data_IF_303446415342
#
_entry.id   IF_303446415342
#
_cell.length_a   1.000
_cell.length_b   1.000
_cell.length_c   1.000
_cell.angle_alpha   90.00
_cell.angle_beta   90.00
_cell.angle_gamma   90.00
#
_symmetry.space_group_name_H-M   'P 1'
#
loop_
_entity.id
_entity.type
_entity.pdbx_description
1 polymer ?
#
# COMPACT_ATOMS: atom_id res chain seq x y z
N UNK A 1 -25.66 -3.69 -19.13
CA UNK A 1 -24.22 -4.27 -18.33
C UNK A 1 -24.02 -4.89 -17.27
N UNK A 2 -24.69 -6.69 -17.44
CA UNK A 2 -25.18 -7.44 -15.66
C UNK A 2 -23.83 -7.10 -15.24
N UNK A 3 -24.05 -6.16 -13.89
CA UNK A 3 -23.05 -6.53 -12.49
C UNK A 3 -23.69 -7.46 -11.54
N UNK A 4 -23.57 -8.65 -12.05
CA UNK A 4 -24.04 -9.59 -10.94
C UNK A 4 -23.08 -10.18 -10.09
N UNK A 5 -22.69 -9.94 -9.12
CA UNK A 5 -22.45 -11.15 -7.66
C UNK A 5 -22.66 -10.49 -5.92
N UNK A 6 -23.87 -11.23 -6.17
CA UNK A 6 -24.10 -12.14 -4.92
C UNK A 6 -23.54 -11.79 -3.43
N UNK A 7 -24.18 -11.45 -2.63
CA UNK A 7 -23.10 -11.85 -0.86
C UNK A 7 -21.92 -12.82 -1.03
N UNK A 8 -20.93 -12.32 -1.39
CA UNK A 8 -20.17 -13.48 -1.40
C UNK A 8 -19.39 -12.36 0.13
N UNK A 9 -19.08 -13.81 0.52
CA UNK A 9 -17.58 -13.79 1.57
C UNK A 9 -16.24 -13.57 0.26
N UNK A 10 -16.12 -12.29 0.46
CA UNK A 10 -14.98 -12.19 -0.88
C UNK A 10 -13.88 -12.56 0.31
N UNK A 11 -12.91 -13.41 -0.21
CA UNK A 11 -11.84 -13.48 0.26
C UNK A 11 -10.92 -12.52 -0.29
N UNK A 12 -10.65 -11.23 0.24
CA UNK A 12 -9.77 -10.19 -0.38
C UNK A 12 -8.49 -9.99 -0.86
N UNK A 13 -7.89 -10.31 -1.30
CA UNK A 13 -6.78 -10.46 -1.36
C UNK A 13 -6.30 -8.60 -2.13
N UNK A 14 -5.80 -7.93 -1.01
CA UNK A 14 -5.18 -6.36 -1.65
C UNK A 14 -3.88 -6.67 -2.05
N UNK A 15 -3.66 -5.52 -3.09
CA UNK A 15 -2.27 -5.81 -3.96
C UNK A 15 -1.38 -4.91 -3.37
N UNK A 16 0.32 -4.99 -3.78
CA UNK A 16 1.11 -4.52 -3.08
C UNK A 16 1.15 -3.16 -2.95
N UNK A 17 -0.08 -2.59 -3.89
CA UNK A 17 0.03 -0.91 -3.88
C UNK A 17 -1.12 -0.74 -2.72
N UNK A 18 -2.02 -1.21 -2.19
CA UNK A 18 -3.14 -0.68 -1.38
C UNK A 18 -3.00 -2.28 -0.42
N UNK A 19 -3.05 -1.94 1.39
CA UNK A 19 -3.42 -2.33 2.26
C UNK A 19 -4.44 -2.94 2.87
N UNK A 20 -4.89 -3.82 3.72
CA UNK A 20 -6.30 -4.08 4.56
C UNK A 20 -6.59 -2.92 4.94
N UNK A 21 -5.95 -2.15 5.80
CA UNK A 21 -6.04 -1.14 6.71
C UNK A 21 -6.05 -0.18 5.80
N UNK A 22 -5.64 0.41 4.74
CA UNK A 22 -5.88 1.55 4.04
C UNK A 22 -7.43 1.38 3.39
N UNK A 23 -7.74 -0.01 2.89
CA UNK A 23 -8.94 -0.45 2.63
C UNK A 23 -10.15 -0.16 3.27
N UNK A 24 -9.87 -0.78 4.69
CA UNK A 24 -10.73 -0.05 6.00
C UNK A 24 -10.67 1.07 6.24
N UNK A 25 -9.96 1.97 6.42
CA UNK A 25 -10.35 3.16 6.10
C UNK A 25 -11.23 4.08 4.95
N UNK A 26 -11.09 3.55 3.84
CA UNK A 26 -11.56 3.59 3.17
C UNK A 26 -13.01 3.40 2.91
N UNK A 27 -13.26 2.07 3.43
CA UNK A 27 -14.33 1.77 3.95
C UNK A 27 -15.45 2.25 4.90
N UNK A 28 -14.38 2.98 6.60
CA UNK A 28 -15.16 3.89 7.01
C UNK A 28 -14.85 5.12 6.77
N UNK A 29 -15.01 5.71 5.88
CA UNK A 29 -15.66 7.20 5.53
C UNK A 29 -16.50 7.26 4.29
N UNK A 30 -16.78 5.88 3.88
CA UNK A 30 -18.49 5.74 3.41
C UNK A 30 -19.57 5.94 4.42
N UNK A 31 -20.63 6.45 3.60
CA UNK A 31 -21.92 6.63 4.30
C UNK A 31 -21.89 5.47 5.42
N UNK A 32 -22.86 5.51 5.85
CA UNK A 32 -23.53 4.12 7.06
C UNK A 32 -24.45 3.46 6.24
N UNK A 33 -24.06 2.36 5.92
CA UNK A 33 -25.29 1.56 5.30
C UNK A 33 -24.71 1.26 4.22
N UNK A 34 -23.66 1.87 3.26
CA UNK A 34 -23.79 2.01 2.05
C UNK A 34 -23.56 0.49 1.38
N UNK A 35 -23.58 0.00 0.50
CA UNK A 35 -23.27 -1.20 -0.27
C UNK A 35 -22.29 -1.43 -1.17
N UNK A 36 -21.50 -2.20 -0.61
CA UNK A 36 -20.27 -2.37 -0.82
C UNK A 36 -20.25 -3.43 -1.96
N UNK A 37 -19.43 -3.00 -3.25
CA UNK A 37 -19.70 -3.80 -4.89
C UNK A 37 -17.99 -4.07 -5.17
N UNK A 38 -18.13 -4.96 -5.53
CA UNK A 38 -16.40 -5.56 -6.60
C UNK A 38 -16.63 -5.20 -7.77
N UNK A 39 -15.72 -4.44 -8.63
CA UNK A 39 -15.50 -4.61 -9.57
C UNK A 39 -14.22 -5.49 -10.11
N UNK A 40 -14.55 -6.82 -10.21
CA UNK A 40 -13.73 -7.95 -10.83
C UNK A 40 -12.74 -7.39 -12.14
N UNK A 41 -11.69 -8.30 -12.16
CA UNK A 41 -10.57 -7.68 -13.02
C UNK A 41 -11.31 -8.01 -14.66
N UNK A 42 -11.93 -9.17 -14.24
CA UNK A 42 -12.00 -9.87 -15.78
C UNK A 42 -14.02 -10.38 -15.92
N UNK A 43 -14.54 -10.13 -16.71
CA UNK A 43 -16.30 -10.16 -16.01
C UNK A 43 -16.29 -11.47 -15.78
N UNK A 44 -16.19 -12.15 -14.72
CA UNK A 44 -16.64 -13.16 -13.68
C UNK A 44 -15.57 -13.07 -12.83
N UNK A 45 -16.14 -12.76 -11.64
CA UNK A 45 -15.63 -12.42 -10.11
C UNK A 45 -14.73 -14.20 -9.62
N UNK A 46 -13.58 -14.47 -10.06
CA UNK A 46 -13.02 -15.43 -9.58
C UNK A 46 -12.97 -14.97 -8.28
N UNK A 47 -12.40 -16.24 -7.38
CA UNK A 47 -12.91 -16.14 -5.93
C UNK A 47 -11.61 -15.78 -5.24
N UNK A 48 -10.68 -14.91 -5.99
CA UNK A 48 -9.69 -14.17 -5.35
C UNK A 48 -8.90 -12.90 -6.36
N UNK A 49 -10.06 -11.98 -6.34
CA UNK A 49 -9.38 -10.65 -7.03
C UNK A 49 -8.75 -9.80 -6.18
N UNK A 50 -7.93 -8.73 -6.62
CA UNK A 50 -6.58 -8.36 -5.86
C UNK A 50 -7.51 -6.79 -6.25
N UNK A 51 -8.04 -6.54 -4.40
CA UNK A 51 -8.33 -4.59 -4.66
C UNK A 51 -7.56 -4.09 -5.41
N UNK A 52 -7.28 -2.82 -5.95
CA UNK A 52 -6.50 -1.88 -6.15
C UNK A 52 -6.89 -0.46 -5.78
N UNK A 53 -8.71 -0.04 -6.15
CA UNK A 53 -8.67 0.57 -5.32
C UNK A 53 -10.28 0.61 -4.85
N UNK A 54 -10.69 1.79 -4.25
CA UNK A 54 -11.92 2.13 -3.74
C UNK A 54 -12.70 3.54 -3.97
N UNK A 55 -14.17 3.22 -4.33
CA UNK A 55 -14.49 4.68 -4.90
C UNK A 55 -15.75 4.59 -4.49
N UNK A 56 -16.24 5.75 -3.61
CA UNK A 56 -17.48 6.48 -3.12
C UNK A 56 -17.98 6.82 -4.09
N UNK A 57 -18.87 6.25 -4.75
CA UNK A 57 -20.08 7.83 -5.63
C UNK A 57 -20.58 8.40 -4.85
N UNK A 58 -20.31 9.91 -5.15
CA UNK A 58 -20.91 10.76 -4.35
C UNK A 58 -22.52 11.12 -4.57
N UNK A 59 -23.26 10.17 -5.33
CA UNK A 59 -24.70 10.53 -5.76
C UNK A 59 -25.46 8.93 -5.14
N UNK A 60 -26.45 8.69 -4.47
CA UNK A 60 -26.91 7.20 -4.20
C UNK A 60 -27.15 6.42 -5.87
N UNK A 61 -26.86 5.23 -5.77
CA UNK A 61 -27.22 4.30 -6.86
C UNK A 61 -28.56 4.20 -6.68
N UNK A 62 -29.23 3.56 -8.38
CA UNK A 62 -30.03 2.45 -8.03
C UNK A 62 -29.65 1.41 -7.93
N UNK A 63 -30.41 0.84 -7.14
CA UNK A 63 -30.40 -0.83 -7.20
C UNK A 63 -31.77 -1.07 -7.60
N UNK A 64 -31.56 -2.32 -8.19
CA UNK A 64 -33.22 -2.66 -9.01
C UNK A 64 -32.88 -4.47 -8.51
N UNK A 65 -33.98 -5.03 -7.96
CA UNK A 65 -34.28 -6.55 -7.82
C UNK A 65 -35.05 -6.79 -9.04
N UNK A 66 -34.47 -7.60 -9.41
CA UNK A 66 -35.32 -8.02 -10.44
C UNK A 66 -35.68 -9.76 -10.13
N UNK A 67 -37.35 -9.73 -10.10
CA UNK A 67 -37.46 -11.12 -9.70
C UNK A 67 -37.95 -12.48 -10.94
N UNK A 68 -36.70 -13.16 -10.89
CA UNK A 68 -37.06 -14.39 -11.87
C UNK A 68 -38.48 -15.69 -11.34
N UNK A 69 -39.15 -16.09 -12.18
CA UNK A 69 -40.21 -16.92 -12.24
C UNK A 69 -39.58 -17.94 -11.33
N UNK A 70 -38.44 -18.19 -11.32
CA UNK A 70 -37.61 -18.89 -10.75
C UNK A 70 -37.77 -19.07 -9.25
N UNK A 71 -37.76 -18.02 -8.91
CA UNK A 71 -37.68 -17.31 -7.41
C UNK A 71 -36.09 -16.67 -7.18
N UNK A 72 -35.17 -16.77 -8.07
CA UNK A 72 -34.25 -16.05 -8.13
C UNK A 72 -34.45 -14.72 -8.23
N UNK A 73 -33.51 -13.60 -7.08
CA UNK A 73 -33.53 -12.32 -7.37
C UNK A 73 -32.18 -12.01 -8.05
N UNK A 74 -32.23 -10.96 -9.29
CA UNK A 74 -31.02 -10.35 -9.62
C UNK A 74 -31.06 -8.96 -9.10
N UNK A 75 -29.63 -8.68 -8.91
CA UNK A 75 -29.52 -7.35 -8.41
C UNK A 75 -29.02 -6.71 -9.42
N UNK A 76 -29.58 -5.24 -9.50
CA UNK A 76 -28.33 -4.67 -10.75
C UNK A 76 -28.53 -3.13 -10.15
N UNK A 77 -26.84 -3.08 -9.86
CA UNK A 77 -26.24 -1.44 -9.27
C UNK A 77 -26.02 -0.37 -11.01
N UNK A 78 -26.34 0.60 -10.81
CA UNK A 78 -26.39 1.72 -11.73
C UNK A 78 -26.61 2.76 -11.21
N UNK A 79 -25.89 4.44 -11.41
CA UNK A 79 -25.96 5.90 -11.35
C UNK A 79 -27.15 5.98 -11.98
N UNK A 80 -27.87 6.89 -10.74
CA UNK A 80 -29.48 7.27 -10.96
C UNK A 80 -29.53 7.92 -12.50
N UNK A 81 -30.35 7.08 -12.96
CA UNK A 81 -30.90 7.24 -14.48
C UNK A 81 -32.64 7.46 -14.94
N UNK A 82 -32.92 7.95 -16.10
CA UNK A 82 -34.63 8.06 -16.38
C UNK A 82 -34.83 7.10 -16.76
N UNK A 83 -34.28 5.66 -16.58
CA UNK A 83 -34.25 4.80 -17.69
C UNK A 83 -34.41 3.20 -16.59
N UNK A 84 -35.46 2.03 -16.70
CA UNK A 84 -34.88 1.06 -15.72
C UNK A 84 -33.70 0.04 -16.57
N UNK A 85 -33.47 -0.85 -16.36
CA UNK A 85 -32.74 -1.95 -16.65
C UNK A 85 -33.60 -2.71 -17.76
N UNK A 86 -32.84 -3.25 -18.60
CA UNK A 86 -33.94 -3.97 -19.49
C UNK A 86 -34.40 -5.58 -18.86
N UNK A 87 -35.40 -5.60 -19.01
CA UNK A 87 -36.01 -6.98 -18.66
C UNK A 87 -36.91 -6.94 -17.05
N UNK A 88 -37.14 -5.31 -16.67
CA UNK A 88 -37.53 -4.82 -15.14
C UNK A 88 -38.92 -5.01 -15.54
N UNK A 89 -39.52 -5.40 -14.24
CA UNK A 89 -41.47 -5.58 -14.44
C UNK A 89 -41.52 -4.43 -13.48
N UNK A 90 -42.53 -3.51 -13.38
CA UNK A 90 -42.53 -2.57 -12.70
C UNK A 90 -43.65 -3.46 -11.25
N UNK A 91 -44.44 -4.26 -11.88
CA UNK A 91 -45.09 -5.00 -10.73
C UNK A 91 -44.47 -6.34 -10.31
N UNK A 92 -43.48 -6.68 -10.32
CA UNK A 92 -42.30 -7.72 -9.50
C UNK A 92 -41.23 -7.21 -9.08
N UNK A 93 -40.54 -6.43 -10.05
CA UNK A 93 -39.54 -5.71 -9.55
C UNK A 93 -39.53 -4.46 -8.49
N UNK A 94 -38.68 -4.30 -7.70
CA UNK A 94 -38.48 -3.07 -6.51
C UNK A 94 -36.94 -2.63 -6.94
N UNK A 95 -37.07 -1.32 -6.95
CA UNK A 95 -35.74 -0.16 -7.15
C UNK A 95 -35.56 0.66 -6.08
N UNK A 96 -34.95 1.02 -5.75
CA UNK A 96 -34.25 2.01 -4.30
C UNK A 96 -33.00 2.61 -4.87
N UNK A 97 -33.22 3.79 -3.72
CA UNK A 97 -31.42 4.45 -4.28
C UNK A 97 -31.02 3.82 -3.09
N UNK A 98 -29.44 3.58 -3.14
CA UNK A 98 -28.53 2.97 -2.31
C UNK A 98 -27.32 3.75 -2.17
N UNK A 99 -26.31 4.23 -1.40
CA UNK A 99 -25.07 4.96 -1.36
C UNK A 99 -23.89 3.39 -1.52
N UNK A 100 -23.31 3.13 -2.17
CA UNK A 100 -22.58 2.32 -2.54
C UNK A 100 -21.11 2.67 -2.81
N UNK A 101 -20.39 1.74 -2.45
CA UNK A 101 -18.82 1.66 -2.50
C UNK A 101 -18.27 0.55 -3.36
N UNK A 102 -17.55 0.91 -4.25
CA UNK A 102 -17.09 0.28 -5.55
C UNK A 102 -15.46 0.08 -5.35
N UNK A 103 -14.92 -1.55 -4.99
CA UNK A 103 -14.27 -1.80 -5.09
C UNK A 103 -13.43 -2.13 -6.15
N UNK A 104 -12.25 -1.95 -6.19
CA UNK A 104 -11.53 -1.94 -8.30
C UNK A 104 -10.71 -2.76 -8.14
N UNK A 105 -10.81 -4.12 -8.61
CA UNK A 105 -9.52 -5.23 -9.19
C UNK A 105 -8.52 -4.24 -9.86
N UNK A 106 -9.04 -3.72 -10.92
CA UNK A 106 -7.97 -3.51 -12.20
C UNK A 106 -8.61 -1.96 -12.43
N UNK A 107 -7.45 -1.01 -12.82
CA UNK A 107 -7.63 0.61 -13.41
C UNK A 107 -7.99 0.13 -14.99
N UNK A 108 -7.61 -0.41 -15.44
CA UNK A 108 -8.73 -0.44 -17.19
C UNK A 108 -9.33 -0.97 -16.80
N UNK A 109 -10.17 -2.04 -16.11
CA UNK A 109 -11.82 -2.15 -16.00
C UNK A 109 -12.42 -1.28 -15.06
N UNK A 110 -12.17 -0.65 -14.44
CA UNK A 110 -12.49 0.94 -13.82
C UNK A 110 -12.21 2.01 -14.68
N UNK A 111 -11.83 2.31 -15.81
CA UNK A 111 -11.09 3.27 -16.78
C UNK A 111 -12.47 2.78 -18.05
N UNK A 112 -12.67 1.24 -17.93
CA UNK A 112 -13.57 0.94 -19.00
C UNK A 112 -15.46 0.88 -18.37
N UNK A 113 -15.12 0.53 -17.13
CA UNK A 113 -16.57 0.98 -16.26
C UNK A 113 -17.19 1.65 -16.31
N UNK A 114 -16.08 3.17 -16.26
CA UNK A 114 -16.66 4.25 -16.12
C UNK A 114 -16.52 4.75 -17.33
N UNK A 115 -15.90 4.58 -18.69
CA UNK A 115 -15.88 5.13 -20.22
C UNK A 115 -17.77 4.55 -20.78
N UNK A 116 -18.20 3.32 -20.30
CA UNK A 116 -19.48 2.68 -20.46
C UNK A 116 -20.47 3.58 -19.81
N UNK A 117 -20.15 3.95 -18.76
CA UNK A 117 -21.23 4.68 -17.58
C UNK A 117 -21.03 6.05 -17.83
N UNK A 118 -20.23 6.69 -18.92
CA UNK A 118 -19.93 7.73 -19.42
C UNK A 118 -20.63 8.05 -20.48
N UNK A 119 -20.62 6.77 -21.43
CA UNK A 119 -21.30 6.91 -22.80
C UNK A 119 -22.99 6.59 -22.10
N UNK A 120 -23.54 6.08 -20.73
CA UNK A 120 -24.61 6.23 -20.74
C UNK A 120 -25.13 7.97 -20.15
N UNK A 121 -24.48 8.42 -20.07
CA UNK A 121 -25.45 9.89 -19.70
C UNK A 121 -24.63 9.96 -18.35
N UNK A 122 -24.14 9.15 -17.15
CA UNK A 122 -24.56 8.35 -16.36
C UNK A 122 -22.71 8.96 -15.42
N UNK A 123 -22.58 10.69 -14.65
CA UNK A 123 -21.21 10.92 -14.38
C UNK A 123 -20.61 10.35 -13.10
N UNK A 124 -19.51 9.79 -13.16
CA UNK A 124 -18.57 10.06 -11.67
C UNK A 124 -17.62 10.01 -12.66
N UNK A 125 -16.57 11.22 -13.12
CA UNK A 125 -15.24 11.38 -13.29
C UNK A 125 -14.13 10.99 -12.53
N UNK A 126 -13.11 10.60 -12.81
CA UNK A 126 -12.00 10.36 -11.61
C UNK A 126 -11.53 11.87 -11.72
N UNK A 127 -11.68 12.84 -13.25
CA UNK A 127 -11.60 14.44 -13.02
C UNK A 127 -12.19 15.13 -12.07
N UNK A 128 -12.97 14.63 -11.47
CA UNK A 128 -14.43 15.19 -10.59
C UNK A 128 -13.44 15.34 -8.98
N UNK A 129 -12.89 13.95 -9.08
CA UNK A 129 -12.20 13.27 -7.91
C UNK A 129 -10.94 13.90 -7.48
N UNK A 130 -10.33 13.95 -8.47
CA UNK A 130 -9.12 14.74 -8.24
C UNK A 130 -9.15 16.22 -8.60
N UNK A 131 -10.20 16.96 -8.91
CA UNK A 131 -10.47 18.14 -8.92
C UNK A 131 -11.05 18.57 -7.26
N UNK A 132 -11.99 17.75 -6.60
CA UNK A 132 -12.40 17.96 -5.58
C UNK A 132 -11.08 18.03 -4.15
N UNK A 133 -10.08 17.01 -4.34
CA UNK A 133 -9.09 16.93 -3.82
C UNK A 133 -8.22 17.95 -3.98
N UNK A 134 -7.77 18.30 -5.31
CA UNK A 134 -7.04 19.75 -5.53
C UNK A 134 -7.98 20.86 -4.68
N UNK A 135 -9.03 20.79 -4.88
CA UNK A 135 -9.56 22.42 -4.48
C UNK A 135 -9.53 22.18 -3.05
N UNK A 136 -9.67 21.10 -2.01
CA UNK A 136 -9.64 20.69 -1.03
C UNK A 136 -8.01 21.56 -0.30
N UNK A 137 -7.05 20.84 -1.07
CA UNK A 137 -5.65 21.75 -0.58
C UNK A 137 -5.53 23.19 -1.07
N UNK A 138 -5.91 23.70 -1.95
CA UNK A 138 -6.57 25.15 -2.33
C UNK A 138 -7.27 26.02 -1.23
N UNK A 139 -8.24 25.16 -0.38
CA UNK A 139 -8.37 25.76 0.68
C UNK A 139 -7.76 25.84 1.75
N UNK A 140 -7.15 24.77 1.94
CA UNK A 140 -6.13 24.72 3.17
C UNK A 140 -4.86 25.68 2.80
N UNK A 141 -4.23 25.89 1.67
CA UNK A 141 -3.83 27.26 1.56
C UNK A 141 -4.13 28.25 1.52
N UNK A 142 -5.48 28.91 1.13
CA UNK A 142 -6.42 29.79 1.71
C UNK A 142 -6.42 30.25 3.14
N UNK A 143 -6.75 29.32 3.83
CA UNK A 143 -6.87 29.03 5.61
C UNK A 143 -5.63 28.79 5.95
N UNK A 144 -4.53 29.19 5.37
CA UNK A 144 -2.71 28.71 6.30
C UNK A 144 -2.78 27.98 6.67
N UNK A 145 -3.19 26.35 6.39
CA UNK A 145 -3.13 25.08 7.27
C UNK A 145 -1.98 24.58 6.83
N UNK A 146 -2.00 24.98 4.98
CA UNK A 146 -0.49 24.75 4.23
C UNK A 146 -0.44 26.07 4.11
N UNK A 147 1.44 25.89 3.71
CA UNK A 147 2.52 26.97 3.28
C UNK A 147 2.92 26.88 2.15
N UNK A 148 3.19 28.02 1.07
CA UNK A 148 3.82 27.88 -0.42
C UNK A 148 5.16 27.83 0.41
N UNK A 149 6.16 27.36 -0.37
CA UNK A 149 7.83 26.89 -0.10
C UNK A 149 8.25 28.19 0.73
N UNK A 150 7.71 29.79 -0.25
CA UNK A 150 8.59 30.74 0.67
C UNK A 150 7.91 31.34 1.97
N UNK A 151 6.47 31.20 2.00
CA UNK A 151 6.33 31.94 3.11
C UNK A 151 6.87 30.31 4.37
N UNK A 152 6.62 29.32 3.89
CA UNK A 152 6.83 28.22 4.72
C UNK A 152 8.77 28.45 5.34
N UNK A 153 9.54 28.89 4.22
CA UNK A 153 10.88 28.86 4.74
C UNK A 153 10.98 30.74 5.88
N UNK A 154 10.35 31.35 5.00
CA UNK A 154 10.30 32.58 6.05
C UNK A 154 10.04 32.51 7.33
N UNK A 155 8.31 31.48 7.72
CA UNK A 155 8.62 31.01 8.90
C UNK A 155 9.22 30.38 9.78
N UNK A 156 9.84 29.51 9.09
CA UNK A 156 10.96 28.45 9.81
C UNK A 156 12.27 29.03 9.87
N UNK A 157 12.44 30.43 9.10
CA UNK A 157 14.13 31.41 9.10
C UNK A 157 14.53 30.40 8.29
N UNK A 158 14.32 29.30 7.43
CA UNK A 158 15.62 28.98 6.87
C UNK A 158 15.67 28.97 5.55
N UNK A 159 16.80 28.50 5.29
CA UNK A 159 17.38 28.87 3.23
C UNK A 159 16.97 28.00 2.30
N UNK A 160 16.97 28.22 1.05
CA UNK A 160 15.91 26.82 0.02
C UNK A 160 16.97 25.92 0.09
N UNK A 161 18.35 26.12 0.46
CA UNK A 161 18.95 24.63 0.63
C UNK A 161 19.02 24.05 1.58
N UNK A 162 18.68 24.94 2.74
CA UNK A 162 18.71 24.16 4.35
C UNK A 162 17.14 23.21 4.11
N UNK A 163 15.65 24.51 3.40
CA UNK A 163 14.91 23.39 3.90
C UNK A 163 14.69 22.29 2.48
N UNK A 164 15.38 22.22 1.37
CA UNK A 164 15.73 20.78 0.44
C UNK A 164 16.46 20.24 1.28
N UNK A 165 17.03 20.18 2.52
CA UNK A 165 17.79 19.28 3.12
C UNK A 165 16.66 18.50 4.07
N UNK A 166 15.89 19.43 4.75
CA UNK A 166 14.99 19.25 5.55
C UNK A 166 13.93 18.39 4.70
N UNK A 167 13.81 18.55 3.50
CA UNK A 167 12.97 17.20 3.08
C UNK A 167 13.39 16.13 2.27
N UNK A 168 14.96 16.48 2.01
CA UNK A 168 15.50 15.18 1.47
C UNK A 168 15.60 13.98 2.71
N UNK A 169 16.14 15.19 3.76
CA UNK A 169 16.08 14.16 5.63
C UNK A 169 14.59 13.32 5.53
N UNK A 170 13.58 13.65 4.97
CA UNK A 170 12.51 13.33 5.38
C UNK A 170 11.75 14.09 6.47
N UNK A 171 12.92 15.19 7.30
CA UNK A 171 12.16 15.70 8.63
C UNK A 171 10.69 16.88 8.21
N UNK A 172 10.14 17.25 7.40
CA UNK A 172 9.26 18.05 6.62
C UNK A 172 9.14 17.31 5.20
N UNK A 173 7.72 17.57 5.04
CA UNK A 173 7.35 17.05 3.90
C UNK A 173 6.53 17.89 3.04
N UNK A 174 6.35 17.87 2.03
CA UNK A 174 5.08 18.65 1.07
C UNK A 174 4.13 17.70 0.50
N UNK A 175 3.35 18.45 0.15
CA UNK A 175 1.97 17.79 -0.45
C UNK A 175 2.45 19.05 -1.99
N UNK A 176 1.62 18.14 -3.60
CA UNK A 176 1.76 18.58 -4.67
C UNK A 176 0.22 19.24 -4.48
N UNK A 177 0.27 20.79 -4.74
CA UNK A 177 -1.36 21.27 -5.26
C UNK A 177 -0.85 22.19 -6.61
N UNK A 178 -1.35 21.75 -7.61
CA UNK A 178 -1.06 22.13 -8.46
C UNK A 178 0.23 21.99 -9.30
N UNK A 179 1.02 21.00 -9.06
CA UNK A 179 2.37 21.32 -9.38
C UNK A 179 3.79 22.08 -8.67
N UNK A 180 2.79 22.85 -7.77
CA UNK A 180 4.13 23.31 -6.18
C UNK A 180 3.63 22.70 -5.26
N UNK A 181 4.87 22.65 -4.34
CA UNK A 181 5.07 22.06 -3.39
C UNK A 181 4.31 22.89 -1.78
N UNK A 182 3.49 22.20 -1.44
CA UNK A 182 2.83 23.10 -0.29
C UNK A 182 3.33 22.42 0.75
N UNK A 183 2.94 23.32 1.77
CA UNK A 183 3.85 22.52 3.55
C UNK A 183 2.67 22.63 4.29
N UNK A 184 2.70 21.55 4.97
CA UNK A 184 1.72 21.68 6.31
C UNK A 184 2.47 23.17 7.42
N UNK A 185 1.51 23.88 7.57
CA UNK A 185 1.79 24.90 8.59
C UNK A 185 2.36 24.48 10.07
N UNK A 186 1.85 23.49 10.54
CA UNK A 186 2.50 22.61 11.65
C UNK A 186 3.95 22.91 11.79
N UNK A 187 4.75 22.07 10.70
CA UNK A 187 5.71 21.92 10.71
C UNK A 187 6.68 22.85 10.71
N UNK A 188 6.22 24.03 11.39
CA UNK A 188 7.14 25.26 11.70
C UNK A 188 6.29 26.06 12.19
N UNK A 189 4.97 25.42 13.22
CA UNK A 189 4.40 26.06 14.33
C UNK A 189 5.92 26.26 15.84
N UNK A 190 6.20 27.34 16.48
CA UNK A 190 6.71 26.96 17.32
C UNK A 190 6.39 26.83 18.33
N UNK A 191 4.98 26.85 18.82
CA UNK A 191 4.26 26.31 19.72
C UNK A 191 4.49 24.47 20.05
N UNK A 192 4.61 24.20 18.98
CA UNK A 192 4.79 22.54 19.23
C UNK A 192 6.17 22.01 19.50
N UNK A 193 6.80 20.94 19.86
CA UNK A 193 7.95 20.58 20.08
C UNK A 193 8.62 19.84 18.47
N UNK A 194 8.79 20.40 17.18
CA UNK A 194 9.23 20.73 16.32
C UNK A 194 10.53 19.38 16.30
N UNK A 195 11.29 19.34 17.27
CA UNK A 195 12.11 17.93 17.17
C UNK A 195 11.46 16.70 17.14
N UNK A 196 10.67 16.58 18.02
CA UNK A 196 9.94 15.51 18.21
C UNK A 196 9.06 15.05 17.24
N UNK A 197 8.27 16.58 16.76
CA UNK A 197 7.59 16.65 15.77
C UNK A 197 8.65 15.66 13.96
N UNK A 198 9.75 16.42 13.76
CA UNK A 198 10.47 16.03 12.40
C UNK A 198 10.68 14.77 13.10
N UNK A 199 11.44 14.39 14.11
CA UNK A 199 11.40 13.02 14.69
C UNK A 199 10.06 11.71 14.22
N UNK A 200 8.75 12.44 14.21
CA UNK A 200 7.73 11.66 14.36
C UNK A 200 7.93 11.60 12.56
N UNK A 201 7.72 12.85 12.09
CA UNK A 201 7.98 12.99 10.48
C UNK A 201 8.52 11.76 9.36
N UNK A 202 9.98 11.77 10.47
CA UNK A 202 10.75 11.05 9.41
C UNK A 202 10.63 10.03 9.56
N UNK A 203 9.76 9.08 10.71
CA UNK A 203 9.52 7.74 10.69
C UNK A 203 8.21 7.55 9.99
N UNK A 204 7.45 8.36 9.39
CA UNK A 204 6.25 8.26 8.30
C UNK A 204 6.51 8.83 7.57
N UNK A 205 7.83 8.50 6.63
CA UNK A 205 8.07 8.61 5.07
C UNK A 205 8.01 7.70 4.24
N UNK A 206 7.25 6.62 4.58
CA UNK A 206 7.60 5.01 3.86
C UNK A 206 5.78 5.90 3.21
N UNK A 207 5.24 6.41 4.24
CA UNK A 207 3.92 6.39 3.53
C UNK A 207 3.45 8.15 2.61
N UNK A 208 2.71 7.83 1.63
CA UNK A 208 2.32 9.19 1.13
C UNK A 208 1.89 10.25 1.70
N UNK A 209 2.62 11.87 1.53
CA UNK A 209 2.60 12.38 2.37
C UNK A 209 1.37 13.29 2.95
N UNK A 210 0.52 12.85 1.98
CA UNK A 210 -1.08 12.91 2.53
C UNK A 210 -1.50 12.48 3.37
N UNK A 211 -0.87 11.14 3.54
CA UNK A 211 -1.22 10.02 4.63
C UNK A 211 -0.49 10.18 6.02
N UNK A 212 0.23 10.86 5.61
CA UNK A 212 1.27 11.78 6.92
C UNK A 212 0.46 12.63 7.55
N UNK A 213 0.46 13.58 6.53
CA UNK A 213 -0.85 15.09 7.31
C UNK A 213 -2.07 14.14 7.91
N UNK A 214 -3.06 13.63 7.13
CA UNK A 214 -3.97 13.12 8.16
C UNK A 214 -4.01 12.13 8.84
N UNK A 215 -2.84 11.01 9.55
CA UNK A 215 -2.13 10.63 10.46
C UNK A 215 -1.96 12.10 11.69
N UNK A 216 -1.33 12.84 11.12
CA UNK A 216 -0.66 13.98 12.24
C UNK A 216 -1.59 14.52 12.77
N UNK A 217 -2.86 15.26 12.09
CA UNK A 217 -4.22 15.84 12.16
C UNK A 217 -5.12 15.65 12.30
N UNK A 218 -5.17 14.47 12.69
CA UNK A 218 -6.67 13.67 13.18
C UNK A 218 -6.40 12.82 13.89
N UNK A 219 -7.50 12.82 14.74
CA UNK A 219 -8.18 11.88 15.97
C UNK A 219 -7.87 10.31 15.49
N UNK A 220 -7.10 9.30 16.58
CA UNK A 220 -6.68 8.33 15.93
C UNK A 220 -6.69 7.08 17.51
N UNK A 221 -8.04 6.17 16.90
CA UNK A 221 -8.20 5.35 17.91
C UNK A 221 -7.28 4.26 18.61
N UNK A 222 -6.00 4.42 17.93
CA UNK A 222 -4.94 3.45 18.10
C UNK A 222 -4.16 4.30 19.04
N UNK A 223 -4.49 5.45 19.23
CA UNK A 223 -4.12 6.19 20.59
C UNK A 223 -4.85 6.44 21.29
N UNK A 224 -5.92 6.03 21.79
CA UNK A 224 -6.62 6.27 22.22
C UNK A 224 -7.54 7.91 22.18
N UNK A 225 -8.12 7.55 20.62
CA UNK A 225 -8.54 8.94 20.37
C UNK A 225 -7.93 10.48 20.27
N UNK A 226 -6.68 10.22 21.02
CA UNK A 226 -5.95 11.90 21.02
C UNK A 226 -5.51 12.04 19.66
N UNK A 227 -5.30 13.01 19.08
CA UNK A 227 -4.19 13.70 17.63
C UNK A 227 -2.82 13.89 18.07
N UNK A 228 -1.88 13.21 17.33
CA UNK A 228 -0.61 12.66 17.11
C UNK A 228 -0.07 14.16 17.52
N UNK A 229 -0.09 15.40 16.80
CA UNK A 229 0.38 16.56 17.46
C UNK A 229 0.36 16.64 18.77
N UNK A 230 -0.89 16.66 19.75
CA UNK A 230 -0.88 17.24 21.25
C UNK A 230 -0.06 16.16 21.75
N UNK A 231 -0.03 14.79 21.67
CA UNK A 231 1.38 13.71 21.95
C UNK A 231 2.51 14.26 22.29
N UNK A 232 2.92 15.57 21.30
CA UNK A 232 4.14 15.79 21.25
C UNK A 232 4.62 16.10 22.63
N UNK A 233 3.98 16.89 23.66
CA UNK A 233 4.57 17.81 24.43
C UNK A 233 5.40 16.81 25.76
N UNK A 234 4.23 15.55 25.90
CA UNK A 234 4.51 14.28 27.21
C UNK A 234 5.52 13.28 27.18
N UNK A 235 6.32 13.30 27.70
CA UNK A 235 7.16 11.98 27.15
C UNK A 235 6.77 10.71 27.24
N UNK A 236 5.38 10.07 27.75
CA UNK A 236 5.25 8.60 27.95
C UNK A 236 4.59 8.45 26.55
N UNK A 237 3.39 9.90 26.13
CA UNK A 237 2.55 9.55 24.94
C UNK A 237 3.37 10.01 24.18
N UNK A 238 4.33 10.85 23.55
CA UNK A 238 5.18 10.80 22.55
C UNK A 238 6.07 9.05 22.35
N UNK A 239 6.66 9.06 23.58
CA UNK A 239 7.09 7.41 23.22
C UNK A 239 6.01 6.33 22.53
N UNK A 240 4.64 6.21 23.16
CA UNK A 240 3.33 5.73 22.74
C UNK A 240 3.20 5.82 20.88
N UNK A 241 3.43 7.39 21.09
CA UNK A 241 3.14 7.91 19.58
C UNK A 241 4.53 7.21 18.49
N UNK A 242 5.54 7.63 18.90
CA UNK A 242 6.67 6.68 18.47
C UNK A 242 6.52 5.11 18.12
N UNK A 243 6.47 4.17 19.00
CA UNK A 243 6.05 3.30 18.99
C UNK A 243 5.08 2.73 17.90
N UNK A 244 3.91 3.40 18.04
CA UNK A 244 2.55 3.13 16.85
C UNK A 244 3.08 3.64 15.44
N UNK A 245 3.59 4.81 15.35
CA UNK A 245 4.36 5.93 13.84
C UNK A 245 5.24 4.70 13.38
N UNK A 246 5.93 3.85 14.42
CA UNK A 246 6.89 2.82 13.53
C UNK A 246 6.28 1.67 12.91
N UNK A 247 5.32 1.22 13.69
CA UNK A 247 4.07 -0.24 12.90
C UNK A 247 3.54 0.24 11.82
N UNK A 248 2.98 1.72 12.03
CA UNK A 248 1.83 2.36 10.85
C UNK A 248 3.06 2.65 10.01
N UNK A 249 4.12 3.01 9.88
CA UNK A 249 5.22 3.05 8.94
C UNK A 249 5.49 1.93 7.81
N UNK A 250 5.78 0.68 8.61
CA UNK A 250 5.63 -0.59 8.12
C UNK A 250 5.08 -1.02 7.03
N UNK A 251 3.25 -0.33 7.51
CA UNK A 251 2.27 -0.85 6.16
C UNK A 251 2.58 -0.89 5.49
N UNK A 252 3.57 1.20 5.19
CA UNK A 252 3.82 1.51 3.41
C UNK A 252 5.05 1.10 2.85
N UNK A 253 5.82 0.18 3.41
CA UNK A 253 6.77 -0.60 3.06
C UNK A 253 6.93 -2.21 3.49
N UNK A 254 6.86 -3.23 2.09
CA UNK A 254 6.71 -4.15 1.83
C UNK A 254 8.60 -5.12 1.54
N UNK A 255 9.30 -5.46 2.05
CA UNK A 255 10.31 -6.32 2.00
C UNK A 255 9.86 -7.84 1.15
N UNK A 256 10.52 -8.15 -0.03
CA UNK A 256 10.36 -8.53 -0.73
C UNK A 256 11.49 -9.73 -1.32
N UNK A 257 11.14 -11.30 -1.13
CA UNK A 257 12.20 -12.06 -1.25
C UNK A 257 12.09 -12.98 -2.52
N UNK A 258 12.48 -12.98 -3.77
CA UNK A 258 12.37 -14.03 -4.72
C UNK A 258 13.72 -14.60 -4.73
N UNK A 259 13.57 -15.90 -4.80
CA UNK A 259 14.33 -17.22 -4.86
C UNK A 259 14.46 -17.77 -6.52
N UNK A 260 15.13 -17.62 -7.03
CA UNK A 260 15.45 -18.29 -8.54
C UNK A 260 16.27 -19.70 -8.19
N UNK A 261 16.31 -20.91 -9.34
CA UNK A 261 17.83 -21.72 -9.71
C UNK A 261 18.57 -20.96 -10.41
N UNK A 262 19.46 -20.86 -9.93
CA UNK A 262 20.39 -20.01 -10.63
C UNK A 262 21.01 -20.36 -11.82
N UNK A 263 21.23 -21.70 -11.91
CA UNK A 263 21.25 -22.87 -13.17
C UNK A 263 20.27 -22.64 -14.52
N UNK A 264 18.90 -22.12 -13.85
CA UNK A 264 18.10 -21.61 -15.50
C UNK A 264 18.68 -20.87 -16.43
N UNK A 265 18.58 -21.15 -17.51
CA UNK A 265 18.64 -20.42 -18.42
C UNK A 265 17.66 -19.24 -18.87
N UNK A 266 16.78 -19.03 -18.24
CA UNK A 266 15.82 -18.05 -17.92
C UNK A 266 16.42 -16.95 -17.52
N UNK A 267 16.57 -15.59 -17.44
CA UNK A 267 16.92 -14.71 -16.81
C UNK A 267 15.70 -14.25 -15.75
N UNK A 268 16.51 -13.81 -14.76
CA UNK A 268 15.34 -13.97 -13.29
C UNK A 268 14.47 -12.77 -13.56
N UNK A 269 14.47 -11.67 -14.73
CA UNK A 269 13.40 -10.90 -14.55
C UNK A 269 11.97 -11.72 -15.52
N UNK A 270 12.05 -12.30 -16.15
CA UNK A 270 11.70 -13.33 -16.75
C UNK A 270 10.86 -14.57 -16.32
N UNK A 271 11.63 -14.99 -15.66
CA UNK A 271 11.40 -16.45 -14.69
C UNK A 271 10.60 -16.56 -13.98
N UNK A 272 9.49 -17.10 -13.76
CA UNK A 272 8.98 -17.46 -12.35
C UNK A 272 9.78 -17.37 -11.32
N UNK A 273 9.74 -17.19 -9.77
CA UNK A 273 10.51 -17.34 -8.69
C UNK A 273 10.58 -19.04 -8.21
N UNK A 274 11.39 -19.67 -8.04
CA UNK A 274 10.87 -21.16 -6.81
C UNK A 274 10.47 -21.07 -5.75
N UNK A 275 10.92 -19.71 -5.24
CA UNK A 275 9.94 -19.24 -4.09
C UNK A 275 9.76 -17.95 -3.75
N UNK A 276 8.86 -17.11 -3.44
CA UNK A 276 8.44 -15.91 -2.86
C UNK A 276 7.90 -15.74 -1.42
N UNK A 277 8.27 -14.69 -0.98
CA UNK A 277 7.78 -14.10 0.29
C UNK A 277 8.16 -12.87 0.77
N UNK A 278 7.36 -12.32 1.36
CA UNK A 278 6.98 -11.00 1.75
C UNK A 278 6.88 -10.52 3.12
N UNK A 279 7.13 -9.44 3.75
CA UNK A 279 6.76 -8.72 5.09
C UNK A 279 6.60 -7.32 4.88
N UNK A 280 5.15 -6.72 5.63
CA UNK A 280 5.39 -5.36 5.79
C UNK A 280 6.50 -4.65 6.53
N UNK A 281 6.96 -3.78 6.54
CA UNK A 281 8.09 -3.66 8.04
C UNK A 281 8.58 -2.03 7.61
N UNK A 282 8.66 -1.71 8.56
CA UNK A 282 9.66 -0.27 8.36
C UNK A 282 11.15 -0.36 7.61
N UNK A 283 10.97 0.36 6.73
CA UNK A 283 12.36 -0.10 5.94
C UNK A 283 13.67 0.73 6.41
N UNK A 284 13.47 1.49 7.66
CA UNK A 284 14.76 1.98 8.31
C UNK A 284 15.55 0.78 9.27
N UNK A 285 14.96 -0.33 9.20
CA UNK A 285 15.07 -1.73 9.83
C UNK A 285 16.20 -2.32 9.28
N UNK A 286 16.85 -2.59 9.69
CA UNK A 286 18.48 -3.36 8.92
C UNK A 286 18.04 -4.36 7.97
N UNK A 287 18.35 -4.64 6.77
CA UNK A 287 18.15 -4.79 5.47
C UNK A 287 17.91 -6.76 5.77
N UNK A 288 18.99 -7.34 6.23
CA UNK A 288 19.27 -8.56 6.71
C UNK A 288 18.40 -9.12 8.08
N UNK A 289 17.58 -7.80 8.90
CA UNK A 289 16.57 -8.60 9.85
C UNK A 289 15.34 -8.34 9.02
N UNK A 290 15.32 -7.75 7.97
CA UNK A 290 13.41 -7.34 7.71
C UNK A 290 13.55 -8.75 6.58
N UNK A 291 14.97 -9.08 5.89
CA UNK A 291 14.65 -10.03 5.09
C UNK A 291 14.45 -11.56 5.70
N UNK A 292 14.93 -11.47 7.30
CA UNK A 292 14.79 -12.71 8.01
C UNK A 292 13.57 -12.53 8.55
N UNK A 293 12.21 -11.85 8.71
CA UNK A 293 11.12 -11.72 8.75
C UNK A 293 10.35 -11.66 7.88
N UNK A 294 10.78 -11.76 6.87
CA UNK A 294 10.07 -11.95 5.63
C UNK A 294 10.05 -13.48 5.66
N UNK A 295 11.33 -14.13 5.77
CA UNK A 295 11.10 -15.68 5.99
C UNK A 295 10.47 -16.31 7.22
N UNK A 296 10.54 -15.55 7.93
CA UNK A 296 9.74 -16.28 9.02
C UNK A 296 8.20 -15.81 9.45
N UNK A 297 7.82 -15.00 8.57
CA UNK A 297 6.31 -14.83 8.26
C UNK A 297 5.65 -15.85 7.38
N UNK A 298 4.62 -15.96 8.33
CA UNK A 298 3.24 -17.28 7.59
C UNK A 298 3.08 -16.35 6.24
N UNK A 299 3.00 -14.85 6.17
CA UNK A 299 2.48 -14.27 5.28
C UNK A 299 2.83 -14.68 4.05
N UNK A 300 2.11 -13.90 2.83
CA UNK A 300 2.55 -13.27 1.97
C UNK A 300 3.78 -14.60 1.20
N UNK A 301 3.46 -16.25 0.79
CA UNK A 301 4.37 -17.01 0.34
C UNK A 301 3.78 -17.58 -0.48
N UNK A 302 4.85 -18.02 -1.64
CA UNK A 302 4.18 -18.52 -2.50
C UNK A 302 5.70 -19.59 -3.01
N UNK A 303 5.48 -21.03 -3.28
CA UNK A 303 4.36 -21.99 -3.09
C UNK A 303 4.14 -22.12 -1.55
N UNK A 304 2.90 -22.42 -1.48
CA UNK A 304 2.56 -22.90 -0.16
C UNK A 304 3.56 -24.09 0.85
N UNK A 305 3.60 -25.26 -0.23
CA UNK A 305 4.57 -26.44 0.04
C UNK A 305 6.17 -25.69 -0.24
N UNK A 306 7.02 -25.83 0.71
CA UNK A 306 8.49 -25.10 0.64
C UNK A 306 9.16 -25.86 -0.40
N UNK A 307 9.86 -25.60 -1.51
CA UNK A 307 10.24 -26.66 -2.07
C UNK A 307 11.90 -26.73 -1.50
N UNK A 308 12.61 -27.95 -2.20
CA UNK A 308 14.29 -28.21 -1.73
C UNK A 308 14.65 -27.49 -2.74
N UNK A 309 16.30 -26.82 -1.52
CA UNK A 309 16.91 -26.00 -2.95
C UNK A 309 17.98 -26.27 -3.89
N UNK A 310 17.60 -25.99 -4.96
CA UNK A 310 18.99 -26.34 -6.03
C UNK A 310 20.28 -26.33 -5.28
N UNK A 311 21.09 -26.55 -5.98
CA UNK A 311 22.04 -26.57 -5.68
C UNK A 311 23.47 -24.93 -6.31
N UNK A 312 22.62 -24.03 -7.25
CA UNK A 312 22.75 -23.07 -7.59
C UNK A 312 22.13 -22.24 -7.46
N UNK A 313 21.62 -21.41 -6.36
CA UNK A 313 20.75 -20.19 -5.99
C UNK A 313 20.55 -18.96 -6.10
N UNK A 314 19.80 -18.09 -6.51
CA UNK A 314 19.92 -16.69 -6.65
C UNK A 314 19.07 -16.19 -5.87
N UNK A 315 19.16 -15.53 -5.24
CA UNK A 315 18.27 -14.46 -3.90
C UNK A 315 18.03 -13.18 -4.29
N UNK A 316 17.05 -12.32 -4.88
CA UNK A 316 17.08 -11.12 -5.14
C UNK A 316 16.07 -10.65 -3.52
N UNK A 317 16.85 -9.37 -2.83
CA UNK A 317 16.18 -8.61 -1.89
C UNK A 317 15.62 -7.65 -2.66
N UNK A 318 14.44 -7.29 -2.39
CA UNK A 318 14.13 -6.30 -3.06
C UNK A 318 12.66 -5.42 -1.75
N UNK A 319 12.78 -3.54 -2.11
CA UNK A 319 11.54 -3.10 -1.36
C UNK A 319 10.38 -2.41 -2.18
N UNK A 320 9.33 -3.11 -2.29
CA UNK A 320 7.99 -1.88 -2.31
C UNK A 320 7.96 -0.98 -1.73
N UNK A 321 7.03 0.03 -1.98
CA UNK A 321 7.23 1.43 -1.34
C UNK A 321 5.53 1.66 -1.60
N UNK A 322 4.37 2.01 -1.00
CA UNK A 322 3.04 2.11 -1.52
C UNK A 322 3.25 3.62 -1.77
N UNK A 323 2.83 3.45 -2.88
CA UNK A 323 2.75 4.69 -4.16
C UNK A 323 3.98 4.83 -5.09
N UNK A 324 4.77 4.53 -5.31
CA UNK A 324 5.75 3.88 -6.49
C UNK A 324 5.52 2.67 -7.01
N UNK A 325 6.03 2.93 -8.21
CA UNK A 325 6.07 2.53 -9.38
C UNK A 325 7.06 0.96 -8.73
N UNK A 326 7.18 -0.27 -9.44
CA UNK A 326 8.47 -0.57 -8.99
C UNK A 326 8.76 -1.35 -8.16
N UNK A 327 10.04 -1.97 -7.88
CA UNK A 327 10.53 -2.14 -6.87
C UNK A 327 12.23 -1.71 -6.29
N UNK A 328 12.52 -1.41 -5.26
CA UNK A 328 14.21 -0.95 -5.26
C UNK A 328 14.64 -2.07 -4.97
N UNK A 329 15.49 -2.80 -6.00
CA UNK A 329 16.67 -3.56 -5.68
C UNK A 329 17.51 -3.30 -4.50
N UNK A 330 17.36 -4.26 -3.12
CA UNK A 330 18.19 -3.41 -2.19
C UNK A 330 19.28 -4.95 -1.72
N UNK A 331 19.71 -5.97 -3.00
CA UNK A 331 20.48 -6.68 -2.45
C UNK A 331 20.37 -8.53 -3.55
N UNK A 332 21.50 -8.95 -3.90
CA UNK A 332 21.52 -10.06 -4.90
C UNK A 332 22.53 -10.99 -4.14
N UNK A 333 21.91 -12.07 -4.13
CA UNK A 333 22.58 -12.89 -3.25
C UNK A 333 23.39 -13.87 -4.12
N UNK A 334 24.45 -14.62 -4.48
CA UNK A 334 24.25 -16.30 -5.17
C UNK A 334 24.88 -16.88 -3.93
N UNK A 335 24.03 -17.72 -4.56
CA UNK A 335 24.41 -19.17 -3.40
C UNK A 335 25.14 -20.66 -4.06
N UNK A 336 25.70 -21.11 -3.73
CA UNK A 336 26.11 -22.39 -4.10
C UNK A 336 26.20 -23.50 -3.21
N UNK A 337 25.69 -24.37 -3.39
CA UNK A 337 25.23 -25.66 -2.32
C UNK A 337 26.37 -27.03 -2.69
N UNK A 338 27.31 -27.60 -1.77
CA UNK A 338 27.87 -28.72 -2.10
C UNK A 338 27.42 -29.15 -0.91
N UNK A 339 26.50 -30.24 -0.64
CA UNK A 339 26.33 -31.18 0.67
C UNK A 339 25.96 -30.16 1.38
N UNK A 340 26.64 -29.94 2.20
CA UNK A 340 26.62 -29.10 3.66
C UNK A 340 26.68 -27.34 3.68
N UNK A 341 27.58 -27.57 2.78
CA UNK A 341 28.58 -26.27 2.53
C UNK A 341 28.31 -25.46 1.53
N UNK A 342 27.42 -23.92 2.23
CA UNK A 342 27.20 -22.81 0.98
C UNK A 342 28.09 -22.04 0.68
N UNK A 343 28.81 -21.53 -0.34
CA UNK A 343 29.83 -20.64 -0.50
C UNK A 343 28.45 -19.32 -0.90
N UNK A 344 28.81 -18.22 -0.42
CA UNK A 344 27.55 -16.72 -0.72
C UNK A 344 28.39 -15.69 -1.07
N UNK A 345 28.03 -14.90 -1.98
CA UNK A 345 28.36 -14.05 -2.25
C UNK A 345 26.99 -13.13 -2.66
N UNK A 346 27.53 -12.03 -1.86
CA UNK A 346 26.58 -11.00 -1.20
C UNK A 346 26.98 -9.38 -2.36
N UNK A 347 26.07 -8.90 -3.14
CA UNK A 347 26.57 -7.55 -3.91
C UNK A 347 24.87 -6.48 -3.24
N UNK A 348 25.32 -5.69 -2.39
CA UNK A 348 24.28 -4.70 -1.98
C UNK A 348 24.28 -3.93 -2.83
N UNK A 349 23.10 -3.62 -3.55
CA UNK A 349 23.00 -3.01 -4.94
C UNK A 349 22.94 -1.05 -4.34
N UNK A 350 23.16 -0.48 -3.64
CA UNK A 350 23.39 0.76 -3.47
C UNK A 350 24.60 0.87 -1.87
N UNK A 351 25.31 -0.13 -2.12
CA UNK A 351 27.01 0.04 -1.49
C UNK A 351 28.04 -0.28 -2.67
N UNK A 352 28.85 0.89 -2.80
CA UNK A 352 30.27 0.56 -3.89
C UNK A 352 31.21 -0.33 -3.14
N UNK A 353 30.64 -0.80 -2.53
CA UNK A 353 31.36 -2.30 -1.91
C UNK A 353 31.33 -3.19 -2.52
N UNK A 354 32.91 -4.30 -2.71
CA UNK A 354 33.02 -5.21 -3.60
C UNK A 354 31.83 -6.12 -2.88
N UNK A 355 32.12 -7.54 -3.86
CA UNK A 355 30.66 -8.29 -3.36
C UNK A 355 31.35 -9.47 -2.22
N UNK A 356 30.72 -9.05 -1.43
CA UNK A 356 31.14 -9.86 0.10
C UNK A 356 31.09 -11.73 -0.29
N UNK A 357 32.07 -12.42 -0.15
CA UNK A 357 31.88 -13.96 -0.06
C UNK A 357 32.20 -14.08 1.30
N UNK A 358 31.36 -15.16 1.22
CA UNK A 358 31.15 -16.12 2.93
C UNK A 358 31.07 -17.70 2.83
N UNK A 359 31.33 -18.48 3.32
CA UNK A 359 31.39 -19.42 3.80
C UNK A 359 30.42 -19.78 4.79
N UNK A 360 29.18 -20.95 4.32
CA UNK A 360 28.40 -21.62 5.94
C UNK A 360 28.48 -22.81 6.00
N UNK A 361 27.69 -23.59 6.79
CA UNK A 361 27.68 -24.88 7.12
C UNK A 361 26.30 -24.71 7.66
N UNK A 362 25.28 -25.66 6.71
CA UNK A 362 24.14 -26.14 6.83
C UNK A 362 23.75 -27.70 7.74
N UNK A 363 23.02 -26.89 9.03
CA UNK A 363 22.27 -28.25 9.30
C UNK A 363 21.90 -29.52 8.82
N UNK A 364 21.17 -29.09 7.53
CA UNK A 364 20.07 -30.12 7.08
C UNK A 364 21.21 -30.29 5.51
N UNK A 365 21.75 -31.70 5.47
CA UNK A 365 22.10 -32.35 4.32
C UNK A 365 21.54 -31.96 2.89
N UNK A 366 20.06 -31.61 3.15
CA UNK A 366 19.05 -31.81 2.28
C UNK A 366 18.40 -30.58 2.05
N UNK A 367 18.47 -29.11 2.11
CA UNK A 367 17.77 -28.10 2.86
C UNK A 367 16.64 -27.79 2.01
N UNK A 368 15.60 -26.83 2.58
CA UNK A 368 14.84 -26.57 1.63
C UNK A 368 15.27 -25.37 1.28
N UNK A 369 14.42 -24.49 0.19
CA UNK A 369 14.94 -22.98 0.19
C UNK A 369 14.86 -21.87 0.96
N UNK A 370 13.96 -22.54 2.45
CA UNK A 370 14.09 -21.19 3.86
C UNK A 370 14.96 -22.18 4.34
N UNK A 371 15.40 -23.03 4.47
CA UNK A 371 16.40 -23.66 5.57
C UNK A 371 17.56 -22.55 5.01
N UNK A 372 17.43 -22.44 4.11
CA UNK A 372 19.12 -21.91 3.25
C UNK A 372 18.94 -19.96 3.82
N UNK A 373 17.38 -19.87 3.27
CA UNK A 373 17.69 -18.59 3.65
C UNK A 373 17.39 -17.98 4.32
N UNK A 374 17.36 -18.71 5.81
CA UNK A 374 17.24 -18.43 7.38
C UNK A 374 18.79 -18.49 7.94
N UNK A 375 19.49 -19.52 7.53
CA UNK A 375 20.98 -19.07 7.54
C UNK A 375 21.42 -18.93 7.04
N UNK A 376 21.42 -18.22 5.69
CA UNK A 376 22.18 -17.04 5.19
C UNK A 376 21.44 -15.84 5.54
N UNK A 377 20.64 -15.19 5.90
CA UNK A 377 20.14 -14.00 7.11
C UNK A 377 20.41 -13.80 8.50
N UNK A 378 20.15 -15.01 8.82
CA UNK A 378 21.16 -15.24 10.05
C UNK A 378 22.39 -14.79 10.33
N UNK A 379 23.11 -14.99 9.29
CA UNK A 379 24.71 -14.86 9.23
C UNK A 379 24.88 -13.08 9.23
N UNK A 380 24.25 -13.05 8.07
CA UNK A 380 24.74 -11.65 7.79
C UNK A 380 24.20 -10.42 8.13
N UNK A 381 22.78 -10.66 9.14
CA UNK A 381 22.55 -9.72 10.29
C UNK A 381 23.14 -10.39 11.52
N UNK A 382 24.21 -10.61 11.73
CA UNK A 382 25.39 -11.05 12.61
C UNK A 382 26.17 -10.05 12.16
N UNK A 383 26.78 -9.64 10.96
CA UNK A 383 27.75 -9.05 10.53
C UNK A 383 27.53 -7.73 10.36
N UNK A 384 26.36 -7.16 10.75
CA UNK A 384 25.61 -5.67 10.41
C UNK A 384 25.17 -5.36 11.98
#
# INVERSE_FOLDING_TARGET
>A
MRLCCCHLVITVRVSHAMNVDQLMRRLRRAPNGATVLLLPARGDADECDMVRGVVSPGQPWVHERQRRADGHVDHFFYPRADEWSEGFNETTDDASLERVVILVADAESLEHTLAELALAGRTISTEDLRAKEVQHYRDMLARGELLSEEAFRKKLGVSKRRLSALVGDGRVFALDVDGHNAFPAFLCDARLNLKRLWKVALILVPAPPVLRLDLLTRQCGALGDEVPLDLLGDDKAFRELLRFARAWAGEFSRTCIDVYDASSPVAPTIAEPLYSCAVEVDPRVPLWTRALKAIHSPGFRFPHEIPPAPATVLIMVERATAGKSGEDLEARLMCELAGRTLRLTVAIARADEPAAAHKLKLAAKHPSVTDLCDAVFSRLAKLT
#
